data_IF_066651852219
#
_entry.id   IF_066651852219
#
_cell.length_a   1.000
_cell.length_b   1.000
_cell.length_c   1.000
_cell.angle_alpha   90.00
_cell.angle_beta   90.00
_cell.angle_gamma   90.00
#
_symmetry.space_group_name_H-M   'P 1'
#
loop_
_entity.id
_entity.type
_entity.pdbx_description
1 polymer ?
#
# COMPACT_ATOMS: atom_id res chain seq x y z
N UNK A 1 36.18 -0.28 -23.42
CA UNK A 1 35.16 0.23 -22.80
C UNK A 1 34.56 -0.65 -21.98
N UNK A 2 35.04 -0.39 -21.01
CA UNK A 2 34.50 -1.11 -19.69
C UNK A 2 33.28 -0.53 -19.14
N UNK A 3 31.95 -1.63 -19.04
CA UNK A 3 30.89 -0.54 -18.78
C UNK A 3 31.11 -1.12 -16.95
N UNK A 4 31.36 0.18 -16.64
CA UNK A 4 31.47 0.61 -15.20
C UNK A 4 30.02 0.44 -14.71
N UNK A 5 29.04 0.29 -14.75
CA UNK A 5 27.85 -0.05 -13.97
C UNK A 5 28.06 -0.06 -12.53
N UNK A 6 27.82 0.75 -11.71
CA UNK A 6 27.20 1.55 -10.21
C UNK A 6 27.04 0.38 -9.14
N UNK A 7 26.46 -0.43 -9.75
CA UNK A 7 25.82 -1.74 -9.30
C UNK A 7 26.42 -2.99 -8.98
N UNK A 8 28.17 -2.82 -9.40
CA UNK A 8 28.92 -4.19 -9.24
C UNK A 8 28.97 -4.66 -8.42
N UNK A 9 28.84 -4.36 -7.32
CA UNK A 9 29.19 -4.44 -5.59
C UNK A 9 27.72 -4.66 -4.86
N UNK A 10 26.66 -4.44 -5.01
CA UNK A 10 25.36 -4.47 -4.21
C UNK A 10 24.86 -6.45 -4.71
N UNK A 11 25.13 -6.94 -3.39
CA UNK A 11 24.67 -8.22 -3.24
C UNK A 11 22.54 -8.22 -3.80
N UNK A 12 22.59 -8.72 -5.04
CA UNK A 12 21.19 -9.34 -5.32
C UNK A 12 20.10 -9.64 -4.61
N UNK A 13 20.56 -10.34 -3.01
CA UNK A 13 19.70 -10.10 -2.36
C UNK A 13 19.07 -9.31 -2.06
N UNK A 14 19.62 -8.65 -1.87
CA UNK A 14 19.52 -6.95 -0.93
C UNK A 14 18.41 -6.28 -1.84
N UNK A 15 18.79 -6.28 -3.61
CA UNK A 15 18.06 -5.46 -3.89
C UNK A 15 16.38 -5.64 -3.95
N UNK A 16 16.17 -6.63 -4.41
CA UNK A 16 14.50 -7.28 -4.13
C UNK A 16 14.41 -6.83 -2.51
N UNK A 17 14.80 -6.93 -1.74
CA UNK A 17 14.36 -6.58 -0.10
C UNK A 17 14.02 -4.83 -0.25
N UNK A 18 14.83 -4.27 -0.84
CA UNK A 18 14.33 -3.05 -0.74
C UNK A 18 13.63 -2.29 -2.09
N UNK A 19 13.40 -3.14 -2.83
CA UNK A 19 12.54 -2.48 -4.31
C UNK A 19 11.08 -2.95 -3.22
N UNK A 20 11.10 -4.16 -2.92
CA UNK A 20 9.76 -4.85 -2.11
C UNK A 20 9.59 -3.38 -0.66
N UNK A 21 10.36 -2.48 -0.20
CA UNK A 21 10.23 -2.06 1.44
C UNK A 21 9.90 -0.45 0.89
N UNK A 22 10.68 -0.31 -0.73
CA UNK A 22 10.32 1.39 -1.47
C UNK A 22 9.02 0.65 -1.77
N UNK A 23 8.18 0.08 -2.26
CA UNK A 23 6.90 -0.69 -3.40
C UNK A 23 6.11 -0.32 -1.72
N UNK A 24 6.21 -1.07 -0.92
CA UNK A 24 5.59 -1.13 0.52
C UNK A 24 5.56 0.41 1.11
N UNK A 25 6.50 0.94 1.18
CA UNK A 25 6.07 2.54 1.68
C UNK A 25 5.68 3.53 1.23
N UNK A 26 5.70 3.39 -0.57
CA UNK A 26 4.87 3.98 -1.72
C UNK A 26 3.36 3.79 -1.29
N UNK A 27 3.22 2.49 -1.53
CA UNK A 27 1.68 1.88 -1.18
C UNK A 27 0.82 2.19 0.53
N UNK A 28 1.56 2.12 1.11
CA UNK A 28 1.19 1.77 2.34
C UNK A 28 1.93 2.57 3.56
N UNK A 29 2.11 3.70 3.63
CA UNK A 29 2.91 4.22 4.63
C UNK A 29 2.65 4.90 5.97
N UNK A 30 1.23 4.71 5.67
CA UNK A 30 0.35 4.62 7.10
C UNK A 30 -0.02 3.76 7.44
N UNK A 31 0.37 2.33 7.30
CA UNK A 31 0.03 1.11 7.58
C UNK A 31 -1.37 0.73 7.79
N UNK A 32 -2.13 0.97 6.89
CA UNK A 32 -3.29 0.76 7.19
C UNK A 32 -4.01 -0.05 6.13
N UNK A 33 -3.46 -0.74 4.64
CA UNK A 33 -4.22 -1.33 4.15
C UNK A 33 -4.01 -2.72 3.97
N UNK A 34 -2.51 -3.27 4.74
CA UNK A 34 -2.18 -4.11 4.97
C UNK A 34 -2.34 -4.67 6.55
N UNK A 35 -2.10 -6.68 6.47
CA UNK A 35 -1.69 -7.29 7.75
C UNK A 35 -0.33 -7.31 7.53
N UNK A 36 -0.01 -7.40 8.66
CA UNK A 36 1.85 -7.84 8.79
C UNK A 36 1.75 -9.56 8.44
N UNK A 37 0.98 -10.34 8.15
CA UNK A 37 1.12 -11.61 7.44
C UNK A 37 1.10 -11.51 6.45
N UNK A 38 -0.03 -10.48 5.83
CA UNK A 38 -0.10 -10.29 4.39
C UNK A 38 1.55 -9.94 4.42
N UNK A 39 2.08 -8.58 4.16
CA UNK A 39 3.77 -8.16 4.14
C UNK A 39 4.51 -9.50 4.88
N UNK A 40 4.55 -9.91 5.65
CA UNK A 40 5.50 -11.15 5.67
C UNK A 40 5.54 -12.71 4.21
N UNK A 41 4.24 -12.66 3.96
CA UNK A 41 4.55 -13.85 3.43
C UNK A 41 4.64 -12.68 1.46
N UNK A 42 4.84 -11.81 1.58
CA UNK A 42 5.13 -11.53 0.32
C UNK A 42 6.10 -11.25 0.78
N UNK A 43 7.20 -10.55 1.33
CA UNK A 43 8.66 -10.58 1.46
C UNK A 43 9.10 -11.84 1.44
N UNK A 44 8.51 -12.84 1.46
CA UNK A 44 8.98 -14.56 1.72
C UNK A 44 9.45 -14.72 0.39
N UNK A 45 7.96 -14.10 -0.26
CA UNK A 45 8.14 -14.73 -1.81
C UNK A 45 9.30 -13.90 -2.25
N UNK A 46 9.25 -12.41 -2.32
CA UNK A 46 10.49 -11.68 -3.06
C UNK A 46 12.11 -12.11 -2.67
N UNK A 47 11.91 -12.62 -1.62
CA UNK A 47 13.44 -13.51 -0.84
C UNK A 47 13.63 -14.79 -1.40
N UNK A 48 12.55 -15.43 -2.17
CA UNK A 48 12.76 -16.53 -2.48
C UNK A 48 13.75 -16.61 -4.32
N UNK A 49 13.55 -15.61 -4.87
CA UNK A 49 14.03 -14.99 -5.82
C UNK A 49 15.75 -14.57 -5.29
N UNK A 50 15.99 -14.65 -4.53
CA UNK A 50 17.37 -14.28 -3.85
C UNK A 50 18.29 -15.10 -3.88
N UNK A 51 17.61 -16.80 -3.87
CA UNK A 51 18.80 -17.67 -3.74
C UNK A 51 18.16 -19.05 -4.47
N UNK A 52 18.64 -18.84 -5.89
CA UNK A 52 18.32 -19.87 -6.83
C UNK A 52 19.58 -20.99 -6.41
N UNK A 53 18.62 -22.33 -5.57
CA UNK A 53 19.42 -23.00 -5.72
C UNK A 53 20.34 -23.71 -6.44
N UNK A 54 21.76 -23.87 -6.63
CA UNK A 54 22.67 -24.17 -7.52
C UNK A 54 23.41 -23.81 -8.58
N UNK A 55 22.60 -22.29 -8.79
CA UNK A 55 23.54 -21.58 -10.11
C UNK A 55 24.95 -20.78 -9.30
N UNK A 56 25.99 -21.65 -10.13
CA UNK A 56 27.44 -21.11 -9.86
C UNK A 56 28.18 -19.51 -10.39
N UNK A 57 28.41 -18.92 -10.07
CA UNK A 57 29.08 -17.48 -10.28
C UNK A 57 29.12 -17.66 -11.78
N UNK A 58 28.36 -17.44 -13.25
CA UNK A 58 28.77 -17.10 -14.36
C UNK A 58 27.85 -15.62 -14.51
N UNK A 59 28.66 -14.67 -14.79
CA UNK A 59 28.54 -13.24 -15.01
C UNK A 59 27.48 -13.78 -16.15
N UNK A 60 26.24 -14.15 -16.69
CA UNK A 60 25.48 -13.56 -17.35
C UNK A 60 24.84 -12.39 -17.51
N UNK A 61 24.64 -12.08 -18.68
CA UNK A 61 23.96 -9.99 -18.98
C UNK A 61 22.68 -9.81 -18.94
N UNK A 62 21.94 -11.28 -17.92
CA UNK A 62 20.53 -11.17 -17.44
C UNK A 62 19.98 -10.68 -16.09
N UNK A 63 20.84 -10.50 -15.57
CA UNK A 63 20.55 -10.35 -13.79
C UNK A 63 19.35 -9.38 -13.93
N UNK A 64 18.74 -8.56 -14.89
CA UNK A 64 17.49 -8.20 -14.72
C UNK A 64 16.30 -8.87 -14.77
N UNK A 65 16.50 -10.70 -15.34
CA UNK A 65 15.45 -11.30 -15.84
C UNK A 65 15.23 -12.29 -13.89
N UNK A 66 15.78 -11.50 -13.24
CA UNK A 66 15.96 -12.08 -11.55
C UNK A 66 14.86 -11.74 -10.80
N UNK A 67 14.60 -9.87 -10.96
CA UNK A 67 13.30 -9.52 -10.15
C UNK A 67 11.83 -9.80 -10.35
N UNK A 68 10.78 -10.58 -9.86
CA UNK A 68 9.89 -10.73 -9.41
C UNK A 68 9.18 -10.12 -9.99
N UNK A 69 8.75 -9.76 -11.39
CA UNK A 69 7.73 -8.54 -11.54
C UNK A 69 5.84 -9.30 -11.36
N UNK A 70 6.05 -10.54 -11.04
CA UNK A 70 4.96 -11.17 -10.89
C UNK A 70 4.57 -11.51 -9.55
N UNK A 71 5.28 -11.45 -8.13
CA UNK A 71 5.08 -10.67 -7.43
C UNK A 71 4.66 -9.63 -7.07
N UNK A 72 5.46 -8.64 -8.22
CA UNK A 72 5.61 -7.12 -7.69
C UNK A 72 3.68 -6.55 -7.88
N UNK A 73 3.37 -7.25 -9.11
CA UNK A 73 1.91 -6.81 -9.77
C UNK A 73 1.35 -7.49 -8.72
N UNK A 74 1.10 -8.72 -8.27
CA UNK A 74 0.32 -9.34 -7.24
C UNK A 74 0.15 -8.57 -6.32
N UNK A 75 1.67 -7.58 -5.95
CA UNK A 75 0.81 -6.86 -4.19
C UNK A 75 0.53 -5.72 -4.74
N UNK A 76 0.97 -5.29 -5.52
CA UNK A 76 -0.04 -3.74 -6.32
C UNK A 76 -1.21 -3.99 -6.37
N UNK A 77 -2.00 -5.23 -7.23
CA UNK A 77 -3.04 -5.65 -6.61
C UNK A 77 -3.82 -5.99 -5.66
N UNK A 78 -3.25 -6.46 -5.00
CA UNK A 78 -3.62 -6.25 -3.51
C UNK A 78 -3.89 -5.23 -2.98
N UNK A 79 -3.39 -4.52 -2.90
CA UNK A 79 -3.34 -2.86 -2.42
C UNK A 79 -4.71 -2.42 -3.02
N UNK A 80 -4.60 -1.92 -4.48
CA UNK A 80 -5.92 -2.06 -4.89
C UNK A 80 -7.27 -2.51 -3.99
N UNK A 81 -6.94 -3.54 -4.35
CA UNK A 81 -8.39 -4.62 -4.02
C UNK A 81 -8.82 -4.10 -2.38
N UNK A 82 -7.55 -3.78 -1.70
CA UNK A 82 -7.89 -3.57 -0.47
C UNK A 82 -8.31 -2.44 0.18
N UNK A 83 -7.74 -0.97 -0.89
CA UNK A 83 -8.30 0.13 -0.95
C UNK A 83 -9.62 0.45 -1.46
N UNK A 84 -10.26 -0.08 -2.31
CA UNK A 84 -11.69 -0.79 -3.13
C UNK A 84 -12.57 -1.20 -1.59
N UNK A 85 -11.58 -2.48 -0.84
CA UNK A 85 -12.37 -2.48 0.57
C UNK A 85 -12.49 -1.78 1.52
N UNK A 86 -11.75 -1.19 1.82
CA UNK A 86 -11.27 0.49 3.01
C UNK A 86 -12.58 1.05 2.43
N UNK A 87 -12.77 1.98 1.35
CA UNK A 87 -13.26 2.85 0.88
C UNK A 87 -14.91 2.37 0.95
N UNK A 88 -15.34 0.91 0.50
CA UNK A 88 -16.42 0.80 0.68
C UNK A 88 -16.83 0.59 2.20
N UNK A 89 -16.19 -0.20 2.92
CA UNK A 89 -15.97 -0.20 4.48
C UNK A 89 -16.70 1.23 5.20
N UNK A 90 -15.49 2.12 5.07
CA UNK A 90 -15.92 3.58 5.12
C UNK A 90 -16.93 4.23 4.67
N UNK A 91 -17.11 4.04 3.50
CA UNK A 91 -18.43 4.82 2.64
C UNK A 91 -19.73 4.28 3.53
N UNK A 92 -20.02 2.80 3.89
CA UNK A 92 -20.92 2.00 5.10
C UNK A 92 -21.09 2.66 5.94
N UNK A 93 -19.76 3.07 6.78
CA UNK A 93 -19.77 3.94 7.90
C UNK A 93 -20.53 5.00 8.31
N UNK A 94 -19.61 5.83 7.05
CA UNK A 94 -20.84 7.25 7.16
C UNK A 94 -21.63 7.42 6.28
N UNK A 95 -22.65 6.55 5.55
CA UNK A 95 -23.87 6.15 5.22
C UNK A 95 -24.93 5.42 6.53
N UNK A 96 -24.29 5.10 7.40
CA UNK A 96 -24.95 4.41 8.77
C UNK A 96 -24.86 5.78 9.52
N UNK A 97 -24.81 6.85 9.45
CA UNK A 97 -24.16 7.88 10.80
C UNK A 97 -24.30 7.31 11.85
N UNK A 98 -23.86 5.90 12.38
CA UNK A 98 -23.48 5.38 13.35
C UNK A 98 -22.06 5.77 13.91
N UNK A 99 -21.71 7.20 14.30
CA UNK A 99 -20.12 7.62 15.18
C UNK A 99 -21.14 8.61 16.05
N UNK A 100 -20.62 7.77 17.27
CA UNK A 100 -20.40 8.47 18.77
C UNK A 100 -19.22 9.46 18.67
N UNK A 101 -19.33 11.04 18.71
CA UNK A 101 -18.35 12.09 18.42
C UNK A 101 -18.31 12.58 19.98
N UNK A 102 -18.97 12.02 21.11
CA UNK A 102 -18.47 12.28 22.05
C UNK A 102 -17.82 11.89 22.97
N UNK A 103 -17.84 10.13 21.96
CA UNK A 103 -16.71 9.09 23.14
C UNK A 103 -15.50 9.50 22.40
N UNK A 104 -14.32 9.92 23.13
CA UNK A 104 -13.17 9.79 22.81
C UNK A 104 -12.36 8.95 22.12
N UNK A 105 -11.63 8.74 21.27
CA UNK A 105 -11.12 7.93 19.83
C UNK A 105 -10.03 8.66 19.33
N UNK A 106 -8.68 7.76 19.55
CA UNK A 106 -7.29 8.42 19.23
C UNK A 106 -6.56 7.36 17.88
N UNK A 107 -6.04 7.89 16.88
CA UNK A 107 -5.29 7.64 15.65
C UNK A 107 -4.28 7.96 16.16
N UNK A 108 -2.92 6.88 15.65
CA UNK A 108 -1.76 6.90 15.64
C UNK A 108 -1.11 7.48 14.64
N UNK A 109 -0.82 9.06 14.38
CA UNK A 109 -0.20 9.84 13.11
C UNK A 109 1.03 9.46 12.91
N UNK A 110 2.03 9.47 14.12
CA UNK A 110 3.17 9.04 13.85
C UNK A 110 3.78 8.06 13.37
N UNK A 111 4.39 8.08 12.54
CA UNK A 111 4.73 7.14 11.47
C UNK A 111 6.02 5.86 12.13
N UNK A 112 6.48 6.43 12.93
CA UNK A 112 7.55 5.80 13.29
C UNK A 112 6.75 4.92 14.78
N UNK A 113 5.83 5.58 15.54
CA UNK A 113 4.99 4.29 16.04
C UNK A 113 4.34 3.54 15.40
N UNK A 114 3.60 3.76 14.29
CA UNK A 114 2.66 2.63 13.31
C UNK A 114 3.30 1.56 13.54
N UNK A 115 2.38 0.79 13.87
CA UNK A 115 2.37 -1.44 13.86
C UNK A 115 1.52 -1.20 12.82
N UNK A 116 2.07 -3.00 11.80
CA UNK A 116 1.35 -3.43 11.01
C UNK A 116 0.41 -4.38 11.87
N UNK A 117 -1.48 -4.04 11.54
CA UNK A 117 -2.28 -4.39 11.74
C UNK A 117 -2.36 -6.61 11.77
N UNK A 118 -2.43 -7.02 13.24
CA UNK A 118 -2.63 -8.70 13.14
C UNK A 118 -3.32 -9.13 12.50
N UNK A 119 -4.69 -8.04 11.62
CA UNK A 119 -5.98 -8.97 11.40
C UNK A 119 -6.52 -7.56 10.66
N UNK A 120 -7.85 -8.51 9.35
CA UNK A 120 -8.35 -7.15 8.94
C UNK A 120 -9.51 -6.46 9.73
N UNK A 121 -10.03 -7.48 10.47
CA UNK A 121 -10.73 -6.65 11.60
C UNK A 121 -9.98 -5.13 12.34
N UNK A 122 -9.15 -5.41 12.83
CA UNK A 122 -7.84 -4.30 13.05
C UNK A 122 -8.12 -3.03 12.51
N UNK A 123 -7.77 -3.62 10.98
CA UNK A 123 -8.03 -2.65 9.85
C UNK A 123 -9.05 -2.07 10.18
N UNK A 124 -10.41 -2.65 10.36
CA UNK A 124 -11.85 -2.32 9.95
C UNK A 124 -11.86 -1.16 10.87
N UNK A 125 -11.00 -1.56 12.23
CA UNK A 125 -11.62 -0.43 13.45
C UNK A 125 -10.41 1.07 13.07
N UNK A 126 -9.50 0.51 11.98
CA UNK A 126 -8.95 1.62 11.84
C UNK A 126 -9.59 2.43 10.50
N UNK A 127 -9.96 1.60 10.19
CA UNK A 127 -10.63 2.56 8.85
C UNK A 127 -12.52 3.91 8.97
N UNK A 128 -12.73 2.67 10.20
CA UNK A 128 -14.15 3.11 10.90
C UNK A 128 -13.73 4.42 11.32
N UNK A 129 -12.47 4.49 12.33
CA UNK A 129 -11.94 5.75 13.13
C UNK A 129 -11.25 6.73 11.92
N UNK A 130 -10.98 6.58 11.04
CA UNK A 130 -10.38 7.36 9.40
C UNK A 130 -11.96 8.14 9.06
N UNK A 131 -13.00 7.71 9.35
CA UNK A 131 -14.20 8.05 8.55
C UNK A 131 -14.84 8.93 9.48
N UNK A 132 -14.61 8.61 10.81
CA UNK A 132 -15.38 9.11 11.90
C UNK A 132 -14.42 11.02 11.59
N UNK A 133 -13.20 10.33 11.28
CA UNK A 133 -12.72 11.83 11.51
C UNK A 133 -12.72 12.57 10.28
N UNK A 134 -12.48 12.09 9.20
CA UNK A 134 -13.64 12.77 8.27
C UNK A 134 -14.42 13.23 8.08
N UNK A 135 -15.68 12.70 8.61
CA UNK A 135 -17.11 13.76 8.98
C UNK A 135 -16.99 14.68 10.11
N UNK A 136 -15.91 14.34 11.16
CA UNK A 136 -15.70 15.13 12.17
C UNK A 136 -14.95 16.55 11.26
N UNK A 137 -14.21 16.68 10.55
CA UNK A 137 -13.35 17.64 10.14
C UNK A 137 -14.21 18.39 8.91
N UNK A 138 -14.88 17.92 8.29
CA UNK A 138 -16.16 18.51 7.79
C UNK A 138 -17.14 19.16 8.71
N UNK A 139 -17.22 18.53 9.68
CA UNK A 139 -18.54 19.24 10.68
C UNK A 139 -17.55 20.64 11.19
N UNK A 140 -15.93 20.44 11.78
CA UNK A 140 -14.91 21.57 11.94
C UNK A 140 -15.29 22.46 11.18
N UNK A 141 -15.11 22.82 9.43
CA UNK A 141 -15.54 23.55 9.18
C UNK A 141 -16.99 24.14 8.73
N UNK A 142 -17.46 24.03 9.62
CA UNK A 142 -18.94 25.39 9.94
C UNK A 142 -19.92 23.97 9.33
N UNK A 143 -19.96 23.15 9.10
CA UNK A 143 -21.02 21.98 8.53
C UNK A 143 -21.76 21.17 9.35
N UNK A 144 -23.71 21.27 9.64
CA UNK A 144 -24.30 20.55 9.66
C UNK A 144 -23.48 18.91 9.29
N UNK A 145 -24.00 18.07 10.38
CA UNK A 145 -23.81 16.79 10.56
C UNK A 145 -24.10 16.37 8.73
N UNK A 146 -25.56 16.14 8.58
CA UNK A 146 -26.11 15.63 7.30
C UNK A 146 -25.50 16.17 6.29
N UNK A 147 -25.22 17.48 6.21
CA UNK A 147 -24.26 18.08 4.87
C UNK A 147 -22.57 17.58 4.86
N UNK A 148 -21.92 17.44 6.34
CA UNK A 148 -20.70 16.93 6.20
C UNK A 148 -20.58 15.30 5.84
N UNK A 149 -21.44 14.51 6.48
CA UNK A 149 -22.00 13.52 5.77
C UNK A 149 -22.18 13.25 4.37
N UNK A 150 -23.00 13.75 3.92
CA UNK A 150 -23.21 14.16 2.32
C UNK A 150 -22.11 14.20 1.25
N UNK A 151 -20.95 15.42 1.90
CA UNK A 151 -19.89 15.75 1.38
C UNK A 151 -18.93 14.32 1.27
N UNK A 152 -18.26 13.79 2.59
CA UNK A 152 -17.54 12.65 2.78
C UNK A 152 -18.54 11.25 1.85
N UNK A 153 -19.82 11.05 1.82
CA UNK A 153 -20.34 10.04 0.74
C UNK A 153 -20.01 10.42 -0.70
N UNK A 154 -20.01 11.67 -1.17
CA UNK A 154 -19.44 12.11 -2.37
C UNK A 154 -17.98 11.69 -2.54
N UNK A 155 -17.20 12.05 -1.78
CA UNK A 155 -15.84 12.10 -2.05
C UNK A 155 -15.22 10.57 -1.58
N UNK A 156 -15.62 9.51 -1.27
CA UNK A 156 -15.40 8.50 -1.12
C UNK A 156 -15.88 7.36 -2.80
N UNK A 157 -17.49 7.75 -2.81
CA UNK A 157 -17.85 7.42 -4.53
C UNK A 157 -16.84 8.04 -5.34
N UNK A 158 -16.33 9.02 -5.31
CA UNK A 158 -15.35 9.62 -6.51
C UNK A 158 -14.25 8.80 -6.73
N UNK A 159 -14.01 8.50 -4.97
CA UNK A 159 -12.50 7.77 -4.70
C UNK A 159 -12.57 6.62 -5.42
N UNK A 160 -13.89 5.68 -5.33
CA UNK A 160 -14.07 4.44 -5.79
C UNK A 160 -14.07 4.58 -7.35
N UNK A 161 -14.99 5.66 -8.05
CA UNK A 161 -14.82 5.36 -9.04
C UNK A 161 -14.05 5.58 -9.85
N UNK A 162 -12.57 6.62 -9.55
CA UNK A 162 -11.01 6.83 -9.75
C UNK A 162 -10.12 5.40 -9.68
N UNK A 163 -10.61 4.50 -8.53
CA UNK A 163 -9.83 3.75 -8.70
C UNK A 163 -10.20 2.37 -9.35
N UNK A 164 -11.98 2.57 -9.86
CA UNK A 164 -12.42 1.43 -10.67
C UNK A 164 -11.83 1.59 -12.18
N UNK A 165 -11.30 3.05 -12.90
CA UNK A 165 -10.79 3.78 -13.69
C UNK A 165 -9.32 2.63 -14.05
N UNK A 166 -8.65 2.35 -13.14
CA UNK A 166 -7.37 2.03 -13.25
C UNK A 166 -7.27 0.50 -14.00
N UNK A 167 -6.15 0.82 -14.84
CA UNK A 167 -5.83 -0.29 -15.84
C UNK A 167 -4.70 -1.39 -15.44
N UNK A 168 -4.64 -2.24 -16.39
CA UNK A 168 -3.15 -3.04 -16.57
C UNK A 168 -2.03 -2.40 -16.35
N UNK A 169 -2.20 -0.71 -17.21
CA UNK A 169 -0.72 -0.01 -17.60
C UNK A 169 -0.86 0.68 -16.35
N UNK A 170 -1.58 1.07 -15.39
CA UNK A 170 -0.99 2.07 -13.76
C UNK A 170 -0.60 1.06 -13.10
N UNK A 171 -0.87 -0.29 -13.28
CA UNK A 171 -0.49 -1.17 -12.24
C UNK A 171 1.40 -1.44 -13.11
N UNK A 172 1.43 -1.69 -14.43
CA UNK A 172 2.81 -1.97 -14.85
C UNK A 172 3.57 -0.23 -14.65
N UNK A 173 3.07 0.52 -14.62
CA UNK A 173 3.95 2.33 -14.40
C UNK A 173 4.26 2.28 -12.85
N UNK A 174 3.36 2.10 -12.27
CA UNK A 174 3.94 1.94 -10.74
C UNK A 174 5.34 0.89 -10.44
N UNK A 175 4.93 -0.75 -10.73
CA UNK A 175 5.77 -1.85 -10.70
C UNK A 175 7.49 -1.13 -11.69
N UNK A 176 7.36 -0.69 -12.59
CA UNK A 176 8.10 0.16 -13.37
C UNK A 176 9.04 1.05 -12.82
N UNK A 177 8.09 2.13 -12.32
CA UNK A 177 8.72 3.27 -11.64
C UNK A 177 9.06 2.86 -10.29
N UNK A 178 8.92 2.20 -9.67
CA UNK A 178 9.43 1.90 -8.42
C UNK A 178 10.75 0.97 -8.71
N UNK A 179 10.81 0.26 -9.42
CA UNK A 179 12.07 -0.49 -9.95
C UNK A 179 13.17 0.52 -10.43
N UNK A 180 12.70 1.39 -11.43
CA UNK A 180 13.71 2.45 -12.00
C UNK A 180 14.25 3.41 -10.75
N UNK A 181 13.33 3.78 -10.02
CA UNK A 181 13.39 4.51 -8.68
C UNK A 181 14.82 3.81 -7.76
N UNK A 182 14.86 2.65 -8.16
CA UNK A 182 16.58 2.46 -7.23
C UNK A 182 17.47 2.37 -8.22
N UNK A 183 17.55 2.27 -9.29
CA UNK A 183 18.92 2.62 -10.51
C UNK A 183 19.24 3.77 -10.44
N UNK A 184 18.11 4.99 -10.40
CA UNK A 184 18.39 6.23 -10.62
C UNK A 184 19.61 6.77 -8.81
#
# INVERSE_FOLDING_TARGET
MTNEHFFNDKDLSSINSEIFNALLDQLDSQKIYFTESEINSYKRKFFKFDNPIGYQKKYSKSSLCSIDLKSNFAFINLYFNRLIEATNYQLKEVTKQAFNFTKEESIIIDDDQKKWQKSKLELRKIWRKLAKNDVLTSMLAEKELDEATETIEKRYKNRLRRISQRNEEDVFSIAMNNLTSYFD
#
